data_IF_456505878067
#
_entry.id   IF_456505878067
#
_cell.length_a   1.000
_cell.length_b   1.000
_cell.length_c   1.000
_cell.angle_alpha   90.00
_cell.angle_beta   90.00
_cell.angle_gamma   90.00
#
_symmetry.space_group_name_H-M   'P 1'
#
loop_
_entity.id
_entity.type
_entity.pdbx_description
1 polymer ?
#
# COMPACT_ATOMS: atom_id res chain seq x y z
N UNK A 1 -5.17 -17.73 -32.22
CA UNK A 1 -6.62 -17.22 -32.08
C UNK A 1 -7.59 -17.98 -30.98
N UNK A 2 -6.98 -17.27 -29.71
CA UNK A 2 -7.52 -17.30 -28.30
C UNK A 2 -9.37 -16.93 -28.89
N UNK A 3 -10.14 -17.57 -29.00
CA UNK A 3 -11.27 -17.68 -28.56
C UNK A 3 -11.81 -16.70 -27.29
N UNK A 4 -12.16 -15.34 -26.86
CA UNK A 4 -12.69 -14.75 -25.41
C UNK A 4 -13.37 -15.28 -24.51
N UNK A 5 -12.57 -15.36 -23.56
CA UNK A 5 -13.35 -15.93 -22.63
C UNK A 5 -14.66 -15.44 -22.03
N UNK A 6 -15.26 -14.77 -22.97
CA UNK A 6 -16.69 -13.50 -22.46
C UNK A 6 -17.93 -14.40 -22.34
N UNK A 7 -17.96 -15.03 -23.29
CA UNK A 7 -19.32 -15.96 -23.75
C UNK A 7 -19.51 -17.03 -22.72
N UNK A 8 -18.64 -17.15 -21.55
CA UNK A 8 -18.77 -18.22 -20.77
C UNK A 8 -18.61 -18.12 -18.93
N UNK A 9 -19.25 -16.69 -18.45
CA UNK A 9 -18.61 -16.00 -17.30
C UNK A 9 -20.38 -15.14 -17.17
N UNK A 10 -21.46 -16.17 -17.22
CA UNK A 10 -22.55 -15.84 -16.88
C UNK A 10 -22.22 -15.37 -15.16
N UNK A 11 -21.90 -14.31 -15.18
CA UNK A 11 -20.92 -13.74 -13.60
C UNK A 11 -22.26 -14.02 -11.99
N UNK A 12 -23.55 -12.99 -13.13
CA UNK A 12 -23.98 -11.94 -11.54
C UNK A 12 -25.12 -12.70 -11.29
N UNK A 13 -24.81 -14.40 -11.07
CA UNK A 13 -26.20 -15.19 -10.13
C UNK A 13 -25.51 -16.58 -9.32
N UNK A 14 -24.75 -17.46 -10.43
CA UNK A 14 -24.61 -18.58 -9.90
C UNK A 14 -23.40 -19.06 -8.60
N UNK A 15 -22.02 -17.78 -8.70
CA UNK A 15 -21.43 -18.04 -7.78
C UNK A 15 -21.31 -16.63 -7.18
N UNK A 16 -22.26 -16.02 -6.05
CA UNK A 16 -22.43 -15.16 -5.54
C UNK A 16 -21.17 -14.21 -4.85
N UNK A 17 -21.19 -13.18 -5.04
CA UNK A 17 -20.06 -12.07 -4.47
C UNK A 17 -19.49 -12.73 -2.57
N UNK A 18 -18.12 -13.38 -2.22
CA UNK A 18 -18.13 -13.48 -0.90
C UNK A 18 -18.44 -12.38 -0.12
N UNK A 19 -19.17 -13.03 1.26
CA UNK A 19 -18.99 -11.89 2.20
C UNK A 19 -18.07 -12.00 2.75
N UNK A 20 -17.03 -11.01 2.79
CA UNK A 20 -15.99 -10.55 3.52
C UNK A 20 -16.10 -9.13 4.64
N UNK A 21 -14.83 -9.43 5.14
CA UNK A 21 -15.15 -7.83 6.32
C UNK A 21 -13.89 -7.58 5.92
N UNK A 22 -13.57 -6.58 5.22
CA UNK A 22 -11.92 -6.30 4.70
C UNK A 22 -11.46 -6.80 4.32
N UNK A 23 -12.09 -7.51 3.67
CA UNK A 23 -11.48 -8.69 2.26
C UNK A 23 -11.41 -9.62 3.06
N UNK A 24 -11.27 -10.08 4.85
CA UNK A 24 -11.30 -11.51 5.07
C UNK A 24 -12.82 -12.15 4.82
N UNK A 25 -12.50 -13.67 4.74
CA UNK A 25 -13.66 -14.72 4.11
C UNK A 25 -13.61 -15.44 5.67
N UNK A 26 -14.80 -16.15 4.89
CA UNK A 26 -14.83 -17.19 6.71
C UNK A 26 -14.34 -18.36 6.65
N UNK A 27 -13.07 -18.27 5.53
CA UNK A 27 -12.42 -19.44 5.63
C UNK A 27 -11.06 -18.41 6.43
N UNK A 28 -10.23 -18.98 7.44
CA UNK A 28 -8.68 -18.15 7.74
C UNK A 28 -7.80 -18.55 6.88
N UNK A 29 -7.07 -17.21 6.35
CA UNK A 29 -6.17 -17.36 5.87
C UNK A 29 -6.51 -17.19 4.30
N UNK A 30 -7.48 -16.94 3.83
CA UNK A 30 -7.81 -16.63 2.48
C UNK A 30 -9.19 -15.44 2.63
N UNK A 31 -8.63 -14.68 1.37
CA UNK A 31 -8.94 -13.26 1.19
C UNK A 31 -9.37 -13.04 0.26
N UNK A 32 -10.14 -12.38 -0.19
CA UNK A 32 -10.90 -11.93 -1.55
C UNK A 32 -10.91 -10.27 -1.69
N UNK A 33 -10.76 -9.59 -2.50
CA UNK A 33 -10.80 -7.83 -3.56
C UNK A 33 -11.85 -7.87 -3.89
N UNK A 34 -12.15 -6.88 -4.26
CA UNK A 34 -13.25 -6.02 -4.59
C UNK A 34 -13.90 -6.74 -5.42
N UNK A 35 -14.74 -6.85 -6.79
CA UNK A 35 -15.67 -7.61 -7.52
C UNK A 35 -16.12 -9.01 -6.86
N UNK A 36 -14.94 -9.64 -6.63
CA UNK A 36 -15.23 -10.74 -5.87
C UNK A 36 -15.61 -10.98 -4.69
N UNK A 37 -16.52 -9.75 -3.89
CA UNK A 37 -16.99 -9.34 -2.26
C UNK A 37 -18.29 -8.86 -2.58
N UNK A 38 -18.56 -9.11 -1.47
CA UNK A 38 -19.85 -7.97 -1.16
C UNK A 38 -19.71 -6.37 -0.76
N UNK A 39 -18.52 -6.06 -0.70
CA UNK A 39 -17.99 -4.99 0.05
C UNK A 39 -18.19 -3.77 -0.89
N UNK A 40 -17.93 -3.96 -2.11
CA UNK A 40 -17.55 -3.22 -3.45
C UNK A 40 -18.43 -3.09 -4.32
N UNK A 41 -18.91 -2.07 -5.43
CA UNK A 41 -19.28 -1.76 -6.42
C UNK A 41 -18.25 -2.04 -7.57
N UNK A 42 -18.90 -2.58 -8.56
CA UNK A 42 -18.10 -3.42 -10.00
C UNK A 42 -17.22 -1.74 -10.77
N UNK A 43 -16.49 -0.98 -10.05
CA UNK A 43 -15.53 0.14 -10.38
C UNK A 43 -14.21 -0.09 -10.37
N UNK A 44 -13.36 0.16 -11.00
CA UNK A 44 -12.14 -0.13 -10.85
C UNK A 44 -11.09 0.59 -10.32
N UNK A 45 -11.44 1.92 -9.68
CA UNK A 45 -10.82 2.27 -8.78
C UNK A 45 -10.94 1.83 -6.81
N UNK A 46 -12.67 1.85 -6.76
CA UNK A 46 -13.02 0.96 -5.72
C UNK A 46 -12.44 -0.25 -5.80
N UNK A 47 -12.75 -0.88 -6.48
CA UNK A 47 -11.60 -2.66 -6.57
C UNK A 47 -10.29 -2.67 -6.32
N UNK A 48 -9.68 -1.55 -6.90
CA UNK A 48 -7.90 -1.22 -6.37
C UNK A 48 -8.47 -0.62 -5.17
N UNK A 49 -8.72 0.24 -4.65
CA UNK A 49 -8.73 0.20 -3.22
C UNK A 49 -9.33 -0.90 -2.32
N UNK A 50 -10.37 -1.28 -2.37
CA UNK A 50 -10.56 -2.72 -1.75
C UNK A 50 -9.57 -3.61 -1.96
N UNK A 51 -8.28 -3.69 -2.87
CA UNK A 51 -7.49 -4.96 -2.81
C UNK A 51 -6.32 -4.37 -2.02
N UNK A 52 -6.35 -2.89 -1.95
CA UNK A 52 -5.04 -2.34 -0.85
C UNK A 52 -5.76 -2.98 0.99
N UNK A 53 -7.45 -2.42 0.76
CA UNK A 53 -7.70 -3.24 2.09
C UNK A 53 -7.37 -4.17 2.84
N UNK A 54 -7.29 -5.33 1.18
CA UNK A 54 -7.98 -6.77 1.85
C UNK A 54 -6.28 -6.98 1.84
N UNK A 55 -5.27 -6.23 1.13
CA UNK A 55 -3.86 -6.45 1.44
C UNK A 55 -3.43 -6.59 3.08
N UNK A 56 -3.63 -5.22 3.31
CA UNK A 56 -3.43 -4.49 4.63
C UNK A 56 -3.99 -5.83 5.65
N UNK A 57 -5.34 -5.86 5.41
CA UNK A 57 -6.07 -7.05 6.16
C UNK A 57 -5.28 -8.16 6.54
N UNK A 58 -4.66 -9.14 5.33
CA UNK A 58 -3.36 -9.92 5.39
C UNK A 58 -2.43 -9.80 5.96
N UNK A 59 -2.01 -8.65 6.00
CA UNK A 59 -0.32 -8.32 6.28
C UNK A 59 -0.51 -8.03 7.81
N UNK A 60 -1.39 -7.69 8.13
CA UNK A 60 -1.64 -7.57 10.05
C UNK A 60 -2.61 -9.17 10.54
N UNK A 61 -2.76 -9.64 10.18
CA UNK A 61 -2.72 -11.30 10.30
C UNK A 61 -1.98 -11.90 10.54
N UNK A 62 -1.05 -11.83 9.66
CA UNK A 62 0.38 -12.23 9.58
C UNK A 62 1.17 -12.21 10.76
N UNK A 63 1.01 -10.94 10.79
CA UNK A 63 1.85 -10.39 11.90
C UNK A 63 1.63 -10.26 12.74
N UNK A 64 0.31 -10.16 13.25
CA UNK A 64 -0.72 -10.62 14.27
C UNK A 64 -0.34 -11.98 15.27
N UNK A 65 -0.59 -13.07 13.86
CA UNK A 65 -0.46 -14.46 14.28
C UNK A 65 1.09 -14.68 14.54
N UNK A 66 1.87 -13.90 14.50
CA UNK A 66 3.48 -14.37 14.60
C UNK A 66 3.88 -13.59 15.83
N UNK A 67 3.28 -12.88 16.39
CA UNK A 67 3.97 -12.13 17.47
C UNK A 67 2.34 -11.52 17.94
N UNK A 68 2.13 -10.47 17.92
CA UNK A 68 0.73 -9.94 18.73
C UNK A 68 -0.10 -8.95 18.05
N UNK A 69 -1.42 -8.60 18.50
CA UNK A 69 -1.76 -7.78 17.85
C UNK A 69 -1.33 -6.60 17.66
N UNK A 70 -0.38 -5.68 18.35
CA UNK A 70 0.13 -4.38 18.48
C UNK A 70 0.94 -4.24 17.36
N UNK A 71 1.83 -5.44 16.59
CA UNK A 71 2.61 -5.13 15.65
C UNK A 71 1.96 -4.93 14.44
N UNK A 72 0.78 -5.95 13.92
CA UNK A 72 -0.28 -5.60 12.75
C UNK A 72 -0.76 -4.16 12.67
N UNK A 73 -1.29 -3.69 13.48
CA UNK A 73 -2.12 -2.80 13.98
C UNK A 73 -1.23 -1.16 13.19
N UNK A 74 0.11 -1.34 13.82
CA UNK A 74 0.99 -0.14 13.40
C UNK A 74 1.89 -0.92 12.08
N UNK A 75 1.57 -1.61 11.77
CA UNK A 75 1.68 -1.81 10.03
C UNK A 75 1.25 -0.49 9.14
N UNK A 76 2.33 0.29 8.44
CA UNK A 76 2.32 0.90 7.63
C UNK A 76 3.26 0.58 5.98
N UNK A 77 2.73 1.12 4.94
CA UNK A 77 3.64 0.28 3.96
C UNK A 77 4.18 1.36 3.16
N UNK A 78 4.37 2.90 3.60
CA UNK A 78 4.87 3.89 3.12
C UNK A 78 6.38 3.92 2.40
N UNK A 79 6.07 4.02 1.35
CA UNK A 79 7.84 4.20 0.81
C UNK A 79 8.03 5.35 0.90
N UNK A 80 9.69 5.80 1.28
CA UNK A 80 10.33 6.75 1.81
C UNK A 80 11.37 7.27 1.31
N UNK A 81 12.03 8.41 0.67
CA UNK A 81 13.27 8.45 0.18
C UNK A 81 14.60 8.41 0.88
N UNK A 82 15.50 8.23 0.22
CA UNK A 82 17.34 8.19 0.93
C UNK A 82 17.00 8.96 2.36
N UNK A 83 17.36 8.86 3.00
CA UNK A 83 17.93 9.42 4.72
C UNK A 83 16.47 9.91 5.38
N UNK A 84 15.16 9.44 4.96
CA UNK A 84 14.18 9.63 5.91
C UNK A 84 14.41 8.72 7.34
N UNK A 85 15.41 7.40 7.37
CA UNK A 85 15.64 6.79 7.94
C UNK A 85 17.06 6.66 8.51
N UNK A 86 18.02 7.65 8.86
CA UNK A 86 19.43 7.86 8.89
C UNK A 86 20.26 6.16 9.01
N UNK A 87 19.74 5.82 9.87
CA UNK A 87 19.76 4.27 10.53
C UNK A 87 21.34 4.61 11.38
N UNK A 88 20.95 5.43 12.14
CA UNK A 88 22.38 5.91 13.07
C UNK A 88 21.61 5.09 14.24
N UNK A 89 22.63 5.59 15.33
CA UNK A 89 22.64 5.14 16.76
C UNK A 89 21.20 5.99 17.52
N UNK A 90 21.01 7.03 17.10
CA UNK A 90 20.08 8.23 17.22
C UNK A 90 18.66 7.60 16.80
N UNK A 91 18.29 7.50 15.90
CA UNK A 91 17.45 6.60 14.81
C UNK A 91 16.89 5.08 15.40
N UNK A 92 17.87 4.79 15.50
CA UNK A 92 17.58 2.96 16.38
C UNK A 92 17.31 3.36 17.80
N UNK A 93 17.56 4.42 18.81
CA UNK A 93 17.27 4.86 19.80
C UNK A 93 15.92 5.18 19.70
N UNK A 94 15.30 6.34 18.98
CA UNK A 94 14.04 6.43 18.70
C UNK A 94 13.02 5.91 18.05
N UNK A 95 13.59 4.67 17.14
CA UNK A 95 12.87 4.21 16.38
C UNK A 95 12.21 3.07 17.38
N UNK A 96 13.10 2.10 18.56
CA UNK A 96 13.11 1.86 19.46
C UNK A 96 11.78 2.26 21.18
N UNK A 97 12.42 3.44 21.40
CA UNK A 97 11.79 4.32 22.21
C UNK A 97 9.73 3.96 21.23
N UNK A 98 9.58 4.39 20.34
CA UNK A 98 8.45 4.43 19.54
C UNK A 98 7.78 2.94 19.38
N UNK A 99 8.70 1.76 19.24
CA UNK A 99 8.26 0.44 19.27
C UNK A 99 7.64 0.30 20.56
N UNK A 100 8.66 0.53 21.78
CA UNK A 100 8.06 -0.32 23.13
C UNK A 100 6.79 0.93 23.57
N UNK A 101 6.83 2.05 23.25
CA UNK A 101 5.32 2.46 23.25
C UNK A 101 4.36 2.80 22.98
N UNK A 102 4.62 2.21 21.07
CA UNK A 102 2.88 2.32 20.10
C UNK A 102 3.15 1.21 20.00
N UNK A 103 3.66 0.13 19.92
CA UNK A 103 3.60 -1.33 19.40
C UNK A 103 3.91 -2.45 20.89
N UNK A 104 4.41 -2.39 21.69
CA UNK A 104 4.60 -3.03 22.79
C UNK A 104 3.23 -2.82 23.84
N UNK A 105 3.12 -1.36 24.12
CA UNK A 105 2.47 -0.29 25.16
C UNK A 105 2.70 -1.63 26.56
N UNK A 106 0.89 -2.21 26.27
CA UNK A 106 0.46 -2.54 27.44
C UNK A 106 0.47 -4.11 27.37
N UNK A 107 0.86 -4.76 26.20
CA UNK A 107 0.99 -5.89 26.03
C UNK A 107 1.84 -7.02 26.87
N UNK A 108 1.58 -8.06 27.01
CA UNK A 108 2.26 -9.09 27.84
C UNK A 108 3.03 -10.13 26.98
N UNK A 109 3.88 -9.90 26.81
CA UNK A 109 4.60 -10.60 25.48
C UNK A 109 6.07 -10.67 26.65
N UNK A 110 7.29 -12.11 25.99
CA UNK A 110 8.34 -11.99 26.37
C UNK A 110 9.22 -11.05 25.76
N UNK A 111 10.42 -10.81 26.08
CA UNK A 111 11.49 -10.09 25.44
C UNK A 111 11.77 -10.57 24.28
N UNK A 112 11.87 -12.03 24.36
CA UNK A 112 12.55 -12.45 22.96
C UNK A 112 11.87 -12.15 21.54
N UNK A 113 10.26 -12.14 22.06
CA UNK A 113 9.14 -11.90 21.31
C UNK A 113 9.28 -10.54 20.85
N UNK A 114 9.46 -9.78 21.47
CA UNK A 114 9.69 -8.23 21.23
C UNK A 114 10.87 -7.76 20.70
N UNK A 115 12.08 -8.44 20.70
CA UNK A 115 12.93 -8.14 20.03
C UNK A 115 12.84 -8.75 18.54
N UNK A 116 12.17 -10.00 18.55
CA UNK A 116 12.13 -10.48 17.13
C UNK A 116 11.23 -10.03 16.42
N UNK A 117 9.87 -9.12 17.28
CA UNK A 117 9.00 -8.28 16.05
C UNK A 117 9.81 -7.05 15.91
N UNK A 118 10.56 -6.50 16.23
CA UNK A 118 11.36 -5.20 16.64
C UNK A 118 12.20 -4.86 15.52
N UNK A 119 13.06 -6.61 15.57
CA UNK A 119 13.58 -6.65 14.18
C UNK A 119 12.84 -6.92 12.88
N UNK A 120 11.90 -7.30 12.52
CA UNK A 120 10.91 -7.52 11.46
C UNK A 120 10.54 -5.66 11.21
N UNK A 121 9.87 -5.36 12.00
CA UNK A 121 9.48 -4.01 11.60
C UNK A 121 10.40 -3.36 11.35
N UNK A 122 11.82 -3.09 11.53
CA UNK A 122 12.74 -1.98 11.44
C UNK A 122 13.08 -2.26 10.51
N UNK A 123 12.84 -3.60 10.46
CA UNK A 123 14.08 -4.11 8.64
C UNK A 123 13.24 -3.82 7.87
N UNK A 124 11.50 -3.74 7.77
CA UNK A 124 10.42 -3.35 6.93
C UNK A 124 10.85 -1.49 6.55
N UNK A 125 11.28 -1.08 7.66
CA UNK A 125 11.42 0.75 7.63
C UNK A 125 12.53 1.01 6.53
N UNK A 126 13.64 0.31 6.68
CA UNK A 126 14.91 0.03 6.31
C UNK A 126 14.24 -0.19 4.56
N UNK A 127 13.71 -1.31 4.36
CA UNK A 127 13.38 -1.65 2.84
C UNK A 127 12.58 -0.89 2.30
N UNK A 128 11.40 -0.46 2.72
CA UNK A 128 11.38 0.91 1.97
C UNK A 128 11.86 2.45 1.71
N UNK A 129 12.78 2.82 2.08
CA UNK A 129 13.62 3.68 1.43
C UNK A 129 14.23 3.61 0.01
N UNK A 130 13.51 4.25 -0.74
CA UNK A 130 14.12 4.28 -2.31
C UNK A 130 15.51 5.11 -2.39
N UNK A 131 16.31 5.02 -2.79
CA UNK A 131 17.54 6.05 -3.38
C UNK A 131 17.22 6.82 -4.39
N UNK A 132 17.86 7.75 -4.78
CA UNK A 132 17.50 9.02 -5.53
C UNK A 132 17.56 8.68 -7.02
N UNK A 133 18.20 7.73 -6.97
CA UNK A 133 18.12 6.91 -8.76
C UNK A 133 16.47 6.53 -8.80
N UNK A 134 16.27 5.84 -8.17
CA UNK A 134 14.77 4.95 -7.99
C UNK A 134 14.11 5.80 -8.16
N UNK A 135 13.96 6.58 -7.51
CA UNK A 135 13.08 8.22 -7.00
C UNK A 135 12.95 8.62 -8.54
N UNK A 136 14.20 9.08 -8.71
CA UNK A 136 14.26 9.66 -10.24
C UNK A 136 13.84 9.39 -11.48
N UNK A 137 13.96 8.13 -11.49
CA UNK A 137 13.08 6.89 -12.26
C UNK A 137 12.23 6.76 -12.66
N UNK A 138 11.02 6.48 -11.44
CA UNK A 138 9.85 6.47 -10.75
C UNK A 138 8.97 7.43 -11.34
N UNK A 139 9.78 8.65 -11.17
CA UNK A 139 9.15 10.00 -11.64
C UNK A 139 9.07 10.59 -13.29
N UNK A 140 10.47 10.23 -13.37
CA UNK A 140 10.41 10.11 -15.17
C UNK A 140 9.40 9.36 -15.67
N UNK A 141 9.23 7.64 -15.26
CA UNK A 141 8.24 7.22 -15.64
C UNK A 141 6.41 7.69 -15.81
N UNK A 142 6.66 8.59 -14.33
CA UNK A 142 5.31 8.63 -14.18
C UNK A 142 5.13 9.65 -15.31
N UNK A 143 6.12 10.46 -15.59
CA UNK A 143 5.58 11.93 -16.29
C UNK A 143 5.37 11.42 -17.48
N UNK A 144 6.55 10.37 -18.38
CA UNK A 144 6.22 9.95 -19.76
C UNK A 144 5.00 9.05 -19.41
N UNK A 145 4.40 8.22 -18.81
CA UNK A 145 2.96 8.17 -18.80
C UNK A 145 1.89 9.00 -19.18
N UNK A 146 2.15 10.34 -18.23
CA UNK A 146 1.53 11.04 -17.76
C UNK A 146 1.20 11.67 -19.89
N UNK A 147 2.71 12.10 -19.74
CA UNK A 147 2.64 12.74 -21.64
C UNK A 147 2.04 11.98 -22.80
N UNK A 148 1.64 10.51 -22.66
CA UNK A 148 1.09 9.57 -23.07
C UNK A 148 -0.52 9.99 -23.47
N UNK A 149 -1.05 10.82 -22.48
CA UNK A 149 -2.47 11.26 -21.91
C UNK A 149 -2.70 12.59 -22.16
N UNK A 150 -1.81 13.54 -21.69
CA UNK A 150 -1.64 15.30 -22.60
C UNK A 150 -2.05 15.62 -24.04
N UNK A 151 -2.52 16.31 -23.85
CA UNK A 151 -2.53 17.17 -25.45
C UNK A 151 -1.49 18.18 -25.92
N UNK A 152 -0.76 17.46 -26.53
CA UNK A 152 0.53 18.36 -26.72
C UNK A 152 -0.02 19.64 -27.36
N UNK A 153 -0.95 19.89 -28.41
CA UNK A 153 -1.66 20.94 -28.56
C UNK A 153 -1.77 22.21 -27.33
N UNK A 154 -2.64 22.01 -26.81
CA UNK A 154 -2.27 22.77 -25.64
C UNK A 154 -1.05 22.78 -24.87
N UNK A 155 -0.20 21.83 -24.90
CA UNK A 155 0.95 22.44 -23.89
C UNK A 155 2.08 23.50 -25.39
N UNK A 156 2.33 23.57 -26.13
CA UNK A 156 1.94 24.14 -27.36
C UNK A 156 1.70 25.43 -27.02
N UNK A 157 0.63 25.70 -27.52
CA UNK A 157 -0.60 26.69 -26.76
C UNK A 157 -0.15 27.58 -25.76
N UNK A 158 0.19 27.28 -24.53
CA UNK A 158 0.96 27.36 -23.21
C UNK A 158 2.09 28.26 -23.57
N UNK A 159 3.15 27.03 -24.16
CA UNK A 159 3.84 28.02 -24.71
C UNK A 159 4.58 29.07 -25.63
N UNK A 160 3.61 29.00 -26.78
CA UNK A 160 3.43 30.13 -27.29
C UNK A 160 3.00 31.52 -26.92
N UNK A 161 1.85 31.13 -26.13
CA UNK A 161 1.30 31.84 -25.20
C UNK A 161 2.56 32.71 -23.96
N UNK A 162 2.82 33.99 -24.56
CA UNK A 162 3.35 34.99 -23.76
C UNK A 162 2.49 35.21 -22.67
N UNK A 163 2.35 34.52 -21.75
CA UNK A 163 1.25 34.67 -20.46
C UNK A 163 2.49 36.05 -19.59
N UNK A 164 2.08 37.23 -20.08
CA UNK A 164 2.43 38.72 -19.38
C UNK A 164 1.04 37.91 -17.71
N UNK A 165 1.99 38.12 -16.53
CA UNK A 165 1.42 37.58 -15.81
C UNK A 165 0.40 38.95 -15.55
N UNK A 166 -1.22 38.04 -15.34
CA UNK A 166 -2.17 39.08 -14.51
C UNK A 166 -1.90 39.53 -13.22
N UNK A 167 -0.95 40.70 -13.16
CA UNK A 167 -0.86 41.89 -11.85
C UNK A 167 -1.73 41.69 -10.97
N UNK A 168 -1.28 41.08 -9.76
CA UNK A 168 -1.62 41.34 -8.34
C UNK A 168 -1.03 42.73 -8.06
#
# INVERSE_FOLDING_TARGET
MFEPLEDRLDTDAEYGAAATDHGRTTVTGLYAAGWLTDETVHQAVVNAGHGARAATSLARDDLDARFWPGVGDNLVDWVVYEDRYAVDDEWEADTREWFDREVVGDATVDDATVEAAYDVVRSEYVARMIDAEEAAERDRAGQRRLLAHVDDDVIREYLDGDDEPAGC
#
